data_IF_573335393380
#
_entry.id   IF_573335393380
#
_cell.length_a   1.000
_cell.length_b   1.000
_cell.length_c   1.000
_cell.angle_alpha   90.00
_cell.angle_beta   90.00
_cell.angle_gamma   90.00
#
_symmetry.space_group_name_H-M   'P 1'
#
loop_
_entity.id
_entity.type
_entity.pdbx_description
1 polymer ?
#
# COMPACT_ATOMS: atom_id res chain seq x y z
N UNK A 1 2.43 -9.64 11.05
CA UNK A 1 3.31 -8.58 11.39
C UNK A 1 3.96 -8.30 10.25
N UNK A 2 3.85 -7.04 9.70
CA UNK A 2 4.40 -6.58 8.60
C UNK A 2 6.07 -6.24 8.64
N UNK A 3 6.55 -6.79 7.46
CA UNK A 3 7.93 -5.76 7.39
C UNK A 3 8.30 -5.15 6.31
N UNK A 4 8.41 -4.03 6.77
CA UNK A 4 8.29 -2.62 6.34
C UNK A 4 9.81 -2.03 5.80
N UNK A 5 9.09 -2.32 4.24
CA UNK A 5 10.88 -1.74 3.33
C UNK A 5 10.55 -0.10 3.11
N UNK A 6 12.08 0.21 2.37
CA UNK A 6 12.46 1.75 2.97
C UNK A 6 11.40 2.27 2.11
N UNK A 7 11.01 2.67 1.57
CA UNK A 7 9.53 3.30 0.38
C UNK A 7 8.72 3.68 1.99
N UNK A 8 8.05 2.38 2.98
CA UNK A 8 7.29 3.07 4.16
C UNK A 8 8.13 4.05 5.28
N UNK A 9 9.64 3.91 5.52
CA UNK A 9 10.30 4.17 6.04
C UNK A 9 10.49 5.61 5.74
N UNK A 10 11.29 5.95 5.14
CA UNK A 10 11.01 6.92 3.94
C UNK A 10 10.10 8.11 3.72
N UNK A 11 8.59 7.49 3.50
CA UNK A 11 7.59 8.09 4.03
C UNK A 11 7.14 8.60 5.64
N UNK A 12 7.28 7.24 6.23
CA UNK A 12 6.81 7.69 7.71
C UNK A 12 7.23 8.82 8.31
N UNK A 13 6.51 9.51 8.86
CA UNK A 13 6.65 10.66 9.49
C UNK A 13 5.50 10.63 10.94
N UNK A 14 5.95 9.68 11.95
CA UNK A 14 4.90 10.02 13.69
C UNK A 14 4.74 11.16 14.15
N UNK A 15 4.90 12.02 13.27
CA UNK A 15 4.69 13.92 14.08
C UNK A 15 3.41 13.77 13.16
N UNK A 16 2.98 13.45 12.22
CA UNK A 16 1.99 13.81 11.27
C UNK A 16 0.69 12.66 11.29
N UNK A 17 -0.39 13.19 11.44
CA UNK A 17 -2.01 12.89 11.59
C UNK A 17 -2.24 11.84 10.19
N UNK A 18 -1.86 10.96 10.19
CA UNK A 18 -2.82 9.79 9.18
C UNK A 18 -3.70 8.95 9.50
N UNK A 19 -4.72 8.84 8.05
CA UNK A 19 -5.38 8.03 7.96
C UNK A 19 -5.29 6.84 7.72
N UNK A 20 -5.49 5.28 7.85
CA UNK A 20 -5.36 4.27 6.95
C UNK A 20 -6.48 3.59 7.13
N UNK A 21 -6.12 2.71 5.92
CA UNK A 21 -7.26 1.36 5.86
C UNK A 21 -6.04 0.29 5.61
N UNK A 22 -6.15 -1.13 6.50
CA UNK A 22 -5.68 -1.82 6.53
C UNK A 22 -6.53 -3.08 6.14
N UNK A 23 -6.57 -4.11 5.24
CA UNK A 23 -6.92 -5.36 4.65
C UNK A 23 -6.66 -6.47 4.90
N UNK A 24 -6.85 -7.49 4.92
CA UNK A 24 -6.75 -8.43 4.52
C UNK A 24 -7.69 -9.33 3.66
N UNK A 25 -7.06 -10.03 2.45
CA UNK A 25 -7.39 -10.70 1.32
C UNK A 25 -8.08 -11.86 1.47
N UNK A 26 -8.85 -13.08 0.99
CA UNK A 26 -8.69 -13.99 1.07
C UNK A 26 -7.83 -14.88 0.72
N UNK A 27 -6.93 -14.54 0.11
CA UNK A 27 -5.31 -15.34 -0.02
C UNK A 27 -4.43 -15.38 1.05
N UNK A 28 -4.88 -14.36 2.17
CA UNK A 28 -4.02 -13.84 3.48
C UNK A 28 -3.01 -12.76 2.99
N UNK A 29 -2.86 -11.82 2.31
CA UNK A 29 -2.10 -10.81 1.37
C UNK A 29 -2.82 -9.50 2.57
N UNK A 30 -1.90 -9.03 2.84
CA UNK A 30 -2.21 -7.93 3.56
C UNK A 30 -2.13 -6.52 2.55
N UNK A 31 -3.27 -5.89 2.63
CA UNK A 31 -3.00 -4.22 2.32
C UNK A 31 -3.10 -3.03 3.69
N UNK A 32 -1.87 -2.34 2.91
CA UNK A 32 -1.86 -1.27 4.23
C UNK A 32 -1.62 0.29 3.26
N UNK A 33 -2.73 0.82 3.33
CA UNK A 33 -3.03 2.14 2.49
C UNK A 33 -2.91 2.92 3.49
N UNK A 34 -2.26 4.38 3.73
CA UNK A 34 -2.21 5.38 4.50
C UNK A 34 -1.85 6.91 3.90
N UNK A 35 -2.72 7.51 3.90
CA UNK A 35 -2.69 8.82 4.01
C UNK A 35 -2.52 9.66 4.84
N UNK A 36 -1.95 11.11 4.52
CA UNK A 36 -1.85 12.12 5.21
C UNK A 36 -1.72 13.61 4.53
N UNK A 37 -1.70 14.61 5.08
CA UNK A 37 -1.19 15.54 4.93
C UNK A 37 -0.04 15.66 5.17
N UNK A 38 0.90 16.39 4.09
CA UNK A 38 2.20 16.98 4.63
C UNK A 38 2.27 18.61 5.60
N UNK A 39 3.18 19.33 5.40
CA UNK A 39 3.20 20.20 6.70
C UNK A 39 2.66 21.64 6.29
N UNK A 40 2.64 21.58 4.56
CA UNK A 40 2.20 22.04 3.62
C UNK A 40 1.04 22.24 3.19
N UNK A 41 -0.01 21.39 3.92
CA UNK A 41 -1.13 20.50 3.59
C UNK A 41 -1.29 20.11 2.08
N UNK A 42 -0.63 19.57 1.98
CA UNK A 42 -0.29 18.33 0.48
C UNK A 42 -0.76 16.87 0.71
N UNK A 43 -1.46 16.46 0.16
CA UNK A 43 -1.89 15.48 0.04
C UNK A 43 -0.98 14.33 -0.31
N UNK A 44 -0.77 13.12 0.75
CA UNK A 44 0.34 12.13 0.61
C UNK A 44 -0.38 10.98 0.74
N UNK A 45 0.52 9.92 0.37
CA UNK A 45 -0.07 8.52 0.14
C UNK A 45 0.89 7.52 0.25
N UNK A 46 0.60 6.42 1.50
CA UNK A 46 1.46 5.12 1.12
C UNK A 46 0.43 4.36 0.76
N UNK A 47 1.24 3.32 -0.39
CA UNK A 47 0.24 1.77 -0.57
C UNK A 47 1.46 0.92 -0.33
N UNK A 48 1.15 -0.57 0.57
CA UNK A 48 1.90 -1.16 1.08
C UNK A 48 1.21 -2.72 0.65
N UNK A 49 1.43 -3.69 0.28
CA UNK A 49 1.09 -4.96 -0.23
C UNK A 49 1.99 -5.96 0.35
N UNK A 50 1.64 -6.94 1.08
CA UNK A 50 2.23 -7.88 1.92
C UNK A 50 1.56 -9.51 1.60
N UNK A 51 2.90 -10.38 1.25
CA UNK A 51 2.26 -11.36 1.63
C UNK A 51 1.97 -12.03 3.20
N UNK A 52 0.93 -13.19 3.28
CA UNK A 52 0.71 -13.85 4.36
C UNK A 52 2.28 -13.59 5.37
N UNK A 53 3.19 -13.99 4.91
CA UNK A 53 4.33 -14.18 6.08
C UNK A 53 4.47 -12.61 6.26
N UNK A 54 4.55 -11.59 5.98
CA UNK A 54 4.68 -10.49 6.27
C UNK A 54 5.52 -9.54 5.44
N UNK A 55 6.57 -10.38 4.14
CA UNK A 55 6.91 -9.99 3.73
C UNK A 55 6.45 -8.87 2.56
N UNK A 56 7.32 -7.68 2.02
CA UNK A 56 6.59 -6.65 1.30
C UNK A 56 6.43 -7.60 0.03
N UNK A 57 5.54 -7.51 -0.75
CA UNK A 57 5.23 -7.62 -2.19
C UNK A 57 5.20 -6.40 -3.56
N UNK A 58 4.37 -5.49 -2.28
CA UNK A 58 4.53 -3.89 -3.22
C UNK A 58 4.69 -2.76 -2.44
N UNK A 59 5.19 -1.89 -2.41
CA UNK A 59 5.51 -0.37 -1.67
C UNK A 59 5.64 0.26 -2.29
N UNK A 60 4.67 1.50 -2.48
CA UNK A 60 5.16 2.89 -2.87
C UNK A 60 4.67 3.99 -2.42
N UNK A 61 4.97 5.19 -2.30
CA UNK A 61 4.93 6.42 -1.56
C UNK A 61 4.58 7.50 -2.87
N UNK A 62 3.73 8.44 -2.46
CA UNK A 62 3.29 9.69 -2.99
C UNK A 62 3.17 11.07 -2.27
N UNK A 63 4.56 11.56 -2.57
CA UNK A 63 4.44 12.84 -2.03
C UNK A 63 3.75 14.05 -1.89
N UNK A 64 2.94 13.93 -3.56
CA UNK A 64 1.81 14.53 -3.59
C UNK A 64 1.11 14.08 -4.42
N UNK A 65 -0.52 14.38 -4.32
CA UNK A 65 -1.89 13.94 -4.99
C UNK A 65 -2.37 15.32 -5.21
N UNK A 66 -1.92 16.04 -6.08
CA UNK A 66 -2.76 17.27 -6.51
C UNK A 66 -4.28 17.39 -6.62
N UNK A 67 -4.71 18.20 -5.90
CA UNK A 67 -5.97 18.98 -5.67
C UNK A 67 -7.14 17.44 -5.36
N UNK A 68 -6.66 16.27 -4.50
CA UNK A 68 -7.08 15.50 -4.12
C UNK A 68 -7.20 15.46 -2.39
N UNK A 69 -8.35 15.28 -2.04
CA UNK A 69 -8.48 14.77 -0.61
C UNK A 69 -8.18 14.09 0.14
N UNK A 70 -7.61 13.70 1.45
CA UNK A 70 -7.37 12.27 2.29
C UNK A 70 -8.92 11.30 1.80
N UNK A 71 -9.77 11.66 1.53
CA UNK A 71 -10.47 10.67 1.51
C UNK A 71 -10.58 10.10 0.32
N UNK A 72 -10.72 11.06 -0.27
CA UNK A 72 -10.90 10.32 -2.12
C UNK A 72 -9.35 9.81 -2.31
N UNK A 73 -7.84 10.64 -2.01
CA UNK A 73 -6.60 9.34 -1.95
C UNK A 73 -6.84 8.08 -1.37
N UNK A 74 -7.35 8.19 0.29
CA UNK A 74 -7.64 7.25 0.46
C UNK A 74 -8.37 5.47 -0.08
N UNK A 75 -9.64 5.99 -0.71
CA UNK A 75 -10.05 5.05 -1.62
C UNK A 75 -9.78 4.69 -3.06
N UNK A 76 -8.93 5.68 -3.69
CA UNK A 76 -7.69 5.56 -4.51
C UNK A 76 -6.89 4.49 -4.46
N UNK A 77 -6.13 5.07 -3.44
CA UNK A 77 -5.18 4.06 -2.76
C UNK A 77 -5.52 2.47 -2.77
N UNK A 78 -6.65 2.60 -1.78
CA UNK A 78 -7.39 1.12 -1.52
C UNK A 78 -7.30 0.31 -2.92
N UNK A 79 -8.60 1.04 -4.04
CA UNK A 79 -8.60 0.33 -5.36
C UNK A 79 -7.20 0.13 -5.73
N UNK A 80 -6.19 0.95 -5.96
CA UNK A 80 -4.95 0.54 -6.57
C UNK A 80 -4.01 -0.62 -5.88
N UNK A 81 -4.20 -1.03 -4.74
CA UNK A 81 -3.40 -1.82 -3.60
C UNK A 81 -4.30 -2.91 -3.94
N UNK A 82 -5.39 -3.02 -3.98
CA UNK A 82 -6.23 -4.17 -4.26
C UNK A 82 -5.91 -4.77 -5.92
N UNK A 83 -5.97 -4.06 -6.80
CA UNK A 83 -5.51 -4.15 -8.09
C UNK A 83 -4.11 -4.55 -8.55
N UNK A 84 -3.38 -4.55 -7.24
CA UNK A 84 -1.43 -4.55 -7.39
C UNK A 84 -1.88 -6.53 -6.73
N UNK A 85 -2.49 -6.50 -5.55
CA UNK A 85 -2.32 -7.85 -4.98
C UNK A 85 -3.03 -8.59 -5.80
N UNK A 86 -4.06 -8.55 -6.95
CA UNK A 86 -4.54 -9.05 -7.65
C UNK A 86 -3.76 -9.59 -9.04
N UNK A 87 -2.79 -8.59 -9.15
CA UNK A 87 -2.04 -8.83 -10.53
C UNK A 87 -0.48 -9.70 -10.19
N UNK A 88 -0.51 -9.10 -8.87
CA UNK A 88 0.81 -10.14 -8.18
C UNK A 88 0.61 -11.32 -7.72
N UNK A 89 -0.50 -11.70 -7.50
CA UNK A 89 -1.00 -13.31 -7.36
C UNK A 89 -0.94 -14.48 -9.01
N UNK A 90 -1.47 -13.45 -9.48
CA UNK A 90 -1.57 -13.86 -11.08
C UNK A 90 -0.39 -13.68 -11.63
N UNK A 91 0.44 -13.03 -10.98
CA UNK A 91 2.15 -13.56 -11.80
C UNK A 91 2.82 -14.66 -10.57
N UNK A 92 2.34 -14.66 -9.39
CA UNK A 92 2.83 -15.86 -8.86
C UNK A 92 2.64 -17.11 -8.90
N UNK A 93 1.70 -17.38 -9.23
CA UNK A 93 0.42 -18.81 -9.80
C UNK A 93 1.32 -18.55 -10.82
N UNK A 94 1.10 -18.15 -11.82
CA UNK A 94 2.18 -18.62 -13.10
C UNK A 94 3.79 -19.27 -13.35
N UNK A 95 4.21 -18.67 -12.48
CA UNK A 95 5.66 -18.65 -12.25
C UNK A 95 5.67 -20.41 -11.20
N UNK A 96 4.30 -20.61 -9.83
CA UNK A 96 4.64 -21.72 -9.38
C UNK A 96 4.01 -22.87 -10.15
N UNK A 97 3.15 -22.78 -11.10
CA UNK A 97 2.70 -23.97 -12.51
C UNK A 97 3.81 -23.97 -13.65
N UNK A 98 5.01 -23.51 -13.77
CA UNK A 98 5.92 -23.53 -15.17
C UNK A 98 6.87 -24.28 -14.25
N UNK A 99 6.87 -24.42 -12.75
CA UNK A 99 8.00 -25.21 -12.28
C UNK A 99 7.82 -26.85 -11.89
N UNK A 100 6.61 -26.90 -12.25
CA UNK A 100 6.75 -28.74 -12.44
C UNK A 100 6.63 -29.17 -13.63
#
# INVERSE_FOLDING_TARGET
>A
MRIRGPAYWDWADPTLHHRTHDEILDDGTMVDVQVRLSRTGTTQMFIGVYAPAGSALHEEAFDSIPGESMTRALAWGVGRARLIATQGFAAMEKLSACSK
#
